data_IF_107058660372
#
_entry.id   IF_107058660372
#
_cell.length_a   1.000
_cell.length_b   1.000
_cell.length_c   1.000
_cell.angle_alpha   90.00
_cell.angle_beta   90.00
_cell.angle_gamma   90.00
#
_symmetry.space_group_name_H-M   'P 1'
#
loop_
_entity.id
_entity.type
_entity.pdbx_description
1 polymer ?
#
# COMPACT_ATOMS: atom_id res chain seq x y z
N UNK A 1 3.41 40.75 -1.35
CA UNK A 1 4.53 39.57 -1.11
C UNK A 1 3.89 38.92 -0.10
N UNK A 2 4.42 37.56 -0.20
CA UNK A 2 3.56 36.35 1.02
C UNK A 2 4.40 34.86 0.47
N UNK A 3 4.58 34.09 1.50
CA UNK A 3 5.12 32.97 0.72
C UNK A 3 3.76 32.04 1.61
N UNK A 4 3.80 30.85 0.37
CA UNK A 4 2.85 29.71 1.04
C UNK A 4 3.86 28.94 1.28
N UNK A 5 2.81 28.01 2.28
CA UNK A 5 3.15 26.66 2.61
C UNK A 5 2.57 26.04 2.55
N UNK A 6 2.39 24.52 2.78
CA UNK A 6 1.72 23.57 2.72
C UNK A 6 1.74 21.96 3.14
N UNK A 7 1.02 21.60 3.89
CA UNK A 7 0.88 19.98 4.20
C UNK A 7 0.42 18.99 3.52
N UNK A 8 1.01 17.81 3.06
CA UNK A 8 0.40 16.59 3.07
C UNK A 8 0.91 15.66 3.92
N UNK A 9 0.03 14.73 4.12
CA UNK A 9 0.64 13.46 4.99
C UNK A 9 -0.16 12.22 4.38
N UNK A 10 0.52 11.04 4.77
CA UNK A 10 0.39 9.65 4.23
C UNK A 10 0.21 8.70 5.36
N UNK A 11 -1.30 8.07 5.21
CA UNK A 11 -1.40 7.05 6.69
C UNK A 11 -1.44 5.87 6.38
N UNK A 12 -0.67 5.25 7.26
CA UNK A 12 -1.01 3.34 7.03
C UNK A 12 -2.19 3.11 6.87
N UNK A 13 -2.69 2.03 6.32
CA UNK A 13 -3.74 1.86 6.25
C UNK A 13 -3.63 0.21 7.03
N UNK A 14 -4.05 -0.22 7.87
CA UNK A 14 -3.78 -1.65 8.67
C UNK A 14 -4.53 -2.52 7.79
N UNK A 15 -3.47 -3.27 7.59
CA UNK A 15 -3.82 -5.09 7.09
C UNK A 15 -5.10 -5.34 7.14
N UNK A 16 -6.01 -5.64 6.72
CA UNK A 16 -7.56 -6.56 7.04
C UNK A 16 -7.68 -7.37 6.11
N UNK A 17 -8.16 -8.62 6.59
CA UNK A 17 -9.25 -9.22 5.35
C UNK A 17 -9.88 -9.41 4.88
N UNK A 18 -11.14 -8.22 5.33
CA UNK A 18 -12.61 -7.98 4.38
C UNK A 18 -11.88 -6.64 3.60
N UNK A 19 -10.95 -6.43 4.06
CA UNK A 19 -10.33 -5.36 2.54
C UNK A 19 -9.43 -6.18 1.34
N UNK A 20 -9.86 -6.59 0.20
CA UNK A 20 -10.00 -7.51 -0.48
C UNK A 20 -10.30 -6.96 -2.14
N UNK A 21 -9.01 -7.34 -3.17
CA UNK A 21 -9.41 -7.17 -4.55
C UNK A 21 -9.49 -8.39 -5.16
N UNK A 22 -10.34 -8.43 -6.07
CA UNK A 22 -10.60 -9.79 -6.83
C UNK A 22 -10.81 -9.83 -8.45
N UNK A 23 -10.65 -10.95 -9.02
CA UNK A 23 -11.27 -10.74 -10.41
C UNK A 23 -12.75 -10.56 -10.65
N UNK A 24 -12.91 -9.24 -11.33
CA UNK A 24 -14.46 -9.18 -12.10
C UNK A 24 -14.56 -9.85 -12.89
N UNK A 25 -15.31 -10.94 -13.05
CA UNK A 25 -16.26 -11.58 -13.85
C UNK A 25 -16.64 -11.11 -14.71
N UNK A 26 -17.00 -10.25 -15.24
CA UNK A 26 -17.63 -9.47 -16.24
C UNK A 26 -17.16 -8.75 -16.84
N UNK A 27 -16.13 -8.07 -16.44
CA UNK A 27 -15.29 -6.93 -16.66
C UNK A 27 -14.49 -7.02 -17.17
N UNK A 28 -13.21 -6.79 -18.26
CA UNK A 28 -12.18 -6.56 -18.78
C UNK A 28 -11.55 -5.68 -19.39
N UNK A 29 -10.06 -4.94 -19.55
CA UNK A 29 -9.64 -4.21 -20.13
C UNK A 29 -10.01 -4.16 -21.46
N UNK A 30 -8.94 -2.65 -22.12
CA UNK A 30 -9.26 -2.56 -23.39
C UNK A 30 -8.39 -3.40 -24.72
N UNK A 31 -7.53 -4.06 -23.50
CA UNK A 31 -7.23 -5.44 -24.04
C UNK A 31 -7.50 -6.75 -24.11
N UNK A 32 -8.71 -6.82 -23.03
CA UNK A 32 -9.77 -8.29 -22.66
C UNK A 32 -8.91 -8.94 -21.52
N UNK A 33 -7.91 -8.27 -20.65
CA UNK A 33 -7.89 -9.16 -19.63
C UNK A 33 -8.51 -8.51 -18.42
N UNK A 34 -8.98 -9.56 -17.66
CA UNK A 34 -9.88 -9.22 -16.58
C UNK A 34 -9.23 -8.20 -15.54
N UNK A 35 -10.49 -7.56 -15.40
CA UNK A 35 -9.54 -6.08 -14.36
C UNK A 35 -10.22 -6.84 -12.64
N UNK A 36 -9.57 -5.76 -11.67
CA UNK A 36 -9.85 -6.46 -10.22
C UNK A 36 -11.12 -5.61 -9.65
N UNK A 37 -11.91 -5.80 -9.13
CA UNK A 37 -12.70 -5.49 -8.56
C UNK A 37 -12.32 -5.50 -6.96
N UNK A 38 -12.47 -4.11 -6.42
CA UNK A 38 -12.08 -3.77 -5.10
C UNK A 38 -12.92 -3.99 -3.96
N UNK A 39 -13.02 -4.21 -2.94
CA UNK A 39 -13.74 -4.53 -1.62
C UNK A 39 -12.83 -3.59 -0.80
N UNK A 40 -13.19 -2.74 -0.29
CA UNK A 40 -12.13 -1.23 0.33
C UNK A 40 -13.04 -0.22 1.24
N UNK A 41 -13.13 -0.45 2.36
CA UNK A 41 -13.56 0.50 2.94
C UNK A 41 -12.59 1.29 4.19
N UNK A 42 -12.32 2.43 4.55
CA UNK A 42 -11.38 2.91 5.92
C UNK A 42 -11.91 2.65 6.57
N UNK A 43 -11.35 2.26 7.80
CA UNK A 43 -11.76 1.81 8.83
C UNK A 43 -11.43 3.17 10.12
N UNK A 44 -12.13 2.68 11.53
CA UNK A 44 -11.59 3.97 12.34
C UNK A 44 -10.82 4.20 12.82
N UNK A 45 -9.43 3.30 12.79
CA UNK A 45 -8.24 3.28 12.64
C UNK A 45 -7.72 4.63 12.04
N UNK A 46 -8.01 4.52 10.77
CA UNK A 46 -7.45 5.45 9.41
C UNK A 46 -8.18 6.67 9.35
N UNK A 47 -9.11 6.58 10.27
CA UNK A 47 -10.71 7.70 10.34
C UNK A 47 -9.82 8.44 11.35
N UNK A 48 -9.27 7.73 12.71
CA UNK A 48 -8.82 8.71 14.15
C UNK A 48 -6.96 8.97 13.25
N UNK A 49 -6.29 8.29 12.36
CA UNK A 49 -4.70 8.55 11.82
C UNK A 49 -5.38 9.90 11.59
N UNK A 50 -6.49 9.86 10.29
CA UNK A 50 -6.89 11.38 9.14
C UNK A 50 -6.83 12.81 10.42
N UNK A 51 -7.61 12.53 11.43
CA UNK A 51 -8.18 13.35 12.22
C UNK A 51 -6.73 14.01 12.88
N UNK A 52 -6.04 13.43 13.84
CA UNK A 52 -4.64 12.82 14.76
C UNK A 52 -3.98 14.14 13.61
N UNK A 53 -3.38 13.73 12.38
CA UNK A 53 -2.44 14.60 11.07
C UNK A 53 -3.03 15.75 10.89
N UNK A 54 -4.64 15.86 10.56
CA UNK A 54 -5.26 17.64 10.10
C UNK A 54 -5.11 18.28 12.14
N UNK A 55 -5.04 17.99 12.79
CA UNK A 55 -4.81 18.45 14.24
C UNK A 55 -3.41 18.84 14.53
N UNK A 56 -2.70 17.68 14.25
CA UNK A 56 -0.60 18.03 14.28
C UNK A 56 -0.72 19.19 13.15
N UNK A 57 -1.01 19.07 11.83
CA UNK A 57 -1.22 20.15 11.11
C UNK A 57 -1.17 21.82 11.50
N UNK A 58 -2.35 21.63 11.66
CA UNK A 58 -3.09 23.18 12.93
C UNK A 58 -2.09 23.56 13.84
N UNK A 59 -1.43 22.65 14.34
CA UNK A 59 -0.72 22.68 15.44
C UNK A 59 0.71 23.22 14.88
N UNK A 60 1.59 22.76 13.75
CA UNK A 60 2.71 23.29 13.16
C UNK A 60 2.30 24.24 12.69
N UNK A 61 1.28 24.73 12.02
CA UNK A 61 0.61 25.78 11.49
C UNK A 61 0.75 27.16 12.10
N UNK A 62 0.51 26.96 13.49
CA UNK A 62 -0.25 28.08 14.04
C UNK A 62 1.54 28.45 14.95
N UNK A 63 2.77 27.14 15.31
CA UNK A 63 3.57 27.52 15.81
C UNK A 63 4.46 28.47 14.75
N UNK A 64 4.21 27.92 13.39
CA UNK A 64 4.94 28.71 12.68
C UNK A 64 4.60 30.06 12.07
N UNK A 65 3.55 30.64 12.99
CA UNK A 65 2.85 31.75 12.70
C UNK A 65 1.98 32.01 11.62
N UNK A 66 1.31 30.45 11.28
CA UNK A 66 0.83 30.88 9.42
C UNK A 66 -0.47 31.21 9.82
N UNK A 67 -1.09 31.83 8.38
CA UNK A 67 -2.83 31.98 8.79
C UNK A 67 -3.02 31.15 7.74
N UNK A 68 -3.80 30.17 7.90
CA UNK A 68 -4.29 28.90 7.53
C UNK A 68 -5.51 29.80 6.36
N UNK A 69 -5.50 29.67 5.19
CA UNK A 69 -5.89 29.79 4.34
C UNK A 69 -6.84 28.78 3.57
N UNK A 70 -6.42 27.78 3.55
CA UNK A 70 -7.83 26.66 3.14
C UNK A 70 -8.58 26.09 4.35
N UNK A 71 -9.60 25.36 3.64
CA UNK A 71 -11.06 24.72 4.18
C UNK A 71 -10.00 23.44 4.60
N UNK A 72 -9.78 23.51 6.73
CA UNK A 72 -9.60 22.32 7.04
C UNK A 72 -10.86 21.08 7.00
N UNK A 73 -10.29 20.14 6.53
CA UNK A 73 -11.11 18.69 6.76
C UNK A 73 -12.01 18.04 8.07
N UNK A 74 -13.01 18.19 8.04
CA UNK A 74 -14.02 17.67 9.32
C UNK A 74 -14.49 16.32 9.27
N UNK A 75 -15.25 15.89 10.11
CA UNK A 75 -15.72 14.42 10.06
C UNK A 75 -16.43 14.48 9.28
N UNK A 76 -16.93 15.12 8.43
CA UNK A 76 -18.34 14.84 7.23
C UNK A 76 -17.13 14.70 6.06
N UNK A 77 -16.08 14.86 6.06
CA UNK A 77 -15.07 14.12 5.12
C UNK A 77 -13.82 13.24 5.53
N UNK A 78 -14.38 12.79 6.36
CA UNK A 78 -13.49 11.72 7.03
C UNK A 78 -12.02 12.23 7.22
N UNK A 79 -12.07 13.96 7.47
CA UNK A 79 -10.39 14.48 8.01
C UNK A 79 -10.06 14.47 6.66
N UNK A 80 -11.02 14.05 5.61
CA UNK A 80 -9.99 14.04 4.46
C UNK A 80 -9.27 13.13 4.17
N UNK A 81 -9.60 11.99 4.24
CA UNK A 81 -9.37 10.64 3.22
C UNK A 81 -10.13 10.82 2.40
N UNK A 82 -9.03 10.56 1.19
CA UNK A 82 -9.42 10.68 0.05
C UNK A 82 -9.81 8.59 -0.53
N UNK A 83 -10.44 9.18 -1.73
CA UNK A 83 -11.08 7.52 -2.60
C UNK A 83 -10.19 6.66 -1.90
N UNK A 84 -10.08 5.68 -2.18
CA UNK A 84 -8.63 4.34 -1.98
C UNK A 84 -8.34 4.15 -3.40
N UNK A 85 -7.17 4.38 -3.27
CA UNK A 85 -6.31 4.22 -4.65
C UNK A 85 -5.56 5.42 -5.06
N UNK A 86 -6.46 6.52 -4.73
CA UNK A 86 -6.11 7.88 -5.63
C UNK A 86 -4.22 8.24 -4.82
N UNK A 87 -4.04 7.55 -4.14
CA UNK A 87 -2.38 7.96 -3.71
C UNK A 87 -1.71 6.84 -4.58
N UNK A 88 -2.01 5.94 -5.08
CA UNK A 88 -1.36 4.66 -6.28
C UNK A 88 0.12 3.91 -5.08
N UNK A 89 -0.67 3.75 -4.38
CA UNK A 89 0.24 2.88 -3.33
C UNK A 89 -0.04 1.53 -3.15
N UNK A 90 -0.86 0.89 -3.93
CA UNK A 90 -1.46 -0.73 -3.31
C UNK A 90 -0.51 -1.24 -3.17
N UNK A 91 -0.38 -2.36 -1.91
CA UNK A 91 0.19 -3.49 -1.75
C UNK A 91 -0.42 -4.72 -1.36
N UNK A 92 -0.04 -5.74 -0.71
CA UNK A 92 -0.21 -7.18 -0.72
C UNK A 92 -1.63 -7.73 -1.02
N UNK A 93 -1.69 -7.58 -2.54
CA UNK A 93 -2.45 -7.81 -2.97
C UNK A 93 -1.86 -9.93 -3.56
N UNK A 94 -0.88 -9.91 -3.21
CA UNK A 94 0.31 -11.26 -3.71
C UNK A 94 0.62 -11.45 -2.34
N UNK A 95 0.47 -11.29 -0.85
CA UNK A 95 1.06 -11.22 -0.08
C UNK A 95 1.98 -12.03 0.50
N UNK A 96 2.99 -11.85 0.83
CA UNK A 96 4.16 -13.11 1.71
C UNK A 96 3.19 -14.13 2.57
N UNK A 97 4.16 -15.09 2.96
CA UNK A 97 3.61 -15.60 4.69
C UNK A 97 4.08 -17.09 4.66
N UNK A 98 4.12 -17.71 5.87
CA UNK A 98 4.85 -19.08 5.91
C UNK A 98 3.67 -20.26 5.51
N UNK A 99 2.42 -19.83 5.25
CA UNK A 99 1.38 -21.02 5.30
C UNK A 99 0.99 -20.87 4.01
N UNK A 100 0.46 -21.34 2.87
CA UNK A 100 0.45 -21.45 1.40
C UNK A 100 -1.23 -21.49 1.64
N UNK A 101 -1.87 -21.90 2.65
CA UNK A 101 -3.54 -21.45 2.86
C UNK A 101 -3.64 -20.01 3.39
N UNK A 102 -2.71 -19.06 3.63
CA UNK A 102 -3.00 -17.40 3.92
C UNK A 102 -2.07 -16.78 3.55
N UNK A 103 -1.43 -17.61 2.42
CA UNK A 103 -0.42 -16.13 1.86
C UNK A 103 -0.40 -17.05 0.17
N UNK A 104 -0.06 -15.84 -0.87
CA UNK A 104 0.39 -16.38 -2.50
C UNK A 104 1.54 -16.74 -2.68
N UNK A 105 2.27 -16.13 -1.85
CA UNK A 105 3.91 -16.42 -2.00
C UNK A 105 4.51 -16.82 -0.39
N UNK A 106 5.93 -17.16 -0.53
CA UNK A 106 6.50 -17.83 0.93
C UNK A 106 7.79 -16.41 0.77
N UNK A 107 8.33 -16.29 2.17
CA UNK A 107 9.19 -15.18 2.52
C UNK A 107 10.14 -14.63 1.05
N UNK A 108 10.52 -15.57 0.16
CA UNK A 108 10.89 -14.76 -1.04
C UNK A 108 10.35 -13.99 -1.77
N UNK A 109 9.15 -13.92 -2.38
CA UNK A 109 8.55 -13.75 -3.18
C UNK A 109 8.29 -14.63 -3.86
N UNK A 110 8.45 -15.99 -3.51
CA UNK A 110 8.38 -17.27 -4.99
C UNK A 110 6.78 -18.14 -4.47
N UNK A 111 6.15 -18.09 -5.51
CA UNK A 111 4.50 -18.67 -5.46
C UNK A 111 5.06 -20.29 -4.40
N UNK A 112 3.87 -20.19 -3.87
CA UNK A 112 3.99 -21.75 -2.76
C UNK A 112 3.61 -22.60 -3.70
N UNK A 113 2.47 -22.88 -5.50
CA UNK A 113 1.90 -23.29 -5.66
C UNK A 113 3.01 -23.42 -6.98
N UNK A 114 4.18 -22.73 -7.28
CA UNK A 114 4.96 -22.84 -8.61
C UNK A 114 6.30 -22.66 -7.90
N UNK A 115 7.08 -23.85 -8.03
CA UNK A 115 8.30 -23.51 -8.07
C UNK A 115 9.38 -22.30 -8.54
N UNK A 116 9.05 -22.54 -9.80
CA UNK A 116 10.18 -21.52 -10.59
C UNK A 116 9.23 -19.98 -10.83
N UNK A 117 8.22 -19.72 -10.01
CA UNK A 117 7.30 -18.56 -10.22
C UNK A 117 7.67 -17.66 -9.20
N UNK A 118 8.04 -16.35 -9.32
CA UNK A 118 8.46 -15.13 -8.37
C UNK A 118 7.56 -13.99 -8.74
N UNK A 119 7.23 -13.56 -7.74
CA UNK A 119 6.38 -11.84 -7.11
C UNK A 119 7.08 -11.02 -6.69
N UNK A 120 7.62 -9.78 -7.72
CA UNK A 120 8.24 -9.02 -6.90
C UNK A 120 7.77 -7.34 -7.68
N UNK A 121 7.36 -6.85 -6.39
CA UNK A 121 6.59 -5.91 -5.95
C UNK A 121 5.91 -5.60 -4.91
N UNK A 122 4.91 -4.14 -4.75
CA UNK A 122 4.20 -3.81 -3.39
C UNK A 122 3.20 -5.44 -2.93
N UNK A 123 2.86 -6.31 -4.39
CA UNK A 123 1.60 -7.11 -4.27
C UNK A 123 1.87 -8.03 -2.69
N UNK A 124 3.53 -8.66 -2.89
CA UNK A 124 3.94 -9.34 -1.73
C UNK A 124 4.01 -8.59 -0.11
N UNK A 125 3.71 -7.11 -0.04
CA UNK A 125 3.89 -7.09 1.31
C UNK A 125 2.60 -7.60 2.06
N UNK A 126 3.60 -7.37 3.60
CA UNK A 126 2.36 -8.01 4.23
C UNK A 126 1.68 -6.79 5.49
N UNK A 127 2.00 -6.06 5.38
CA UNK A 127 2.21 -4.44 5.66
C UNK A 127 2.54 -3.48 5.00
N UNK A 128 1.38 -2.33 4.90
CA UNK A 128 2.05 -1.61 4.11
C UNK A 128 2.42 -0.60 5.35
N UNK A 129 3.39 -0.04 4.94
CA UNK A 129 4.24 1.71 6.21
C UNK A 129 3.30 3.02 5.59
N UNK A 130 3.50 3.77 6.39
CA UNK A 130 2.80 5.53 5.85
C UNK A 130 4.15 5.84 4.83
N UNK A 131 4.69 5.29 4.06
CA UNK A 131 6.09 6.01 3.57
C UNK A 131 6.00 5.10 1.66
N UNK A 132 6.18 5.52 1.13
CA UNK A 132 6.11 5.48 -0.79
C UNK A 132 6.98 4.05 -0.55
N UNK A 133 6.33 2.77 -1.54
CA UNK A 133 6.48 1.50 -1.14
C UNK A 133 8.26 1.31 -2.74
N UNK A 134 8.22 2.44 -3.44
CA UNK A 134 9.59 1.72 -3.77
C UNK A 134 10.79 1.47 -3.60
N UNK A 135 10.92 2.19 -2.55
CA UNK A 135 11.90 1.99 -1.96
C UNK A 135 12.43 -0.05 -1.24
N UNK A 136 11.29 -0.18 -0.69
CA UNK A 136 10.83 -1.55 -0.60
C UNK A 136 10.73 -2.71 -1.44
N UNK A 137 10.08 -2.41 -2.15
CA UNK A 137 9.91 -2.73 -3.75
C UNK A 137 11.52 -3.41 -4.07
N UNK A 138 12.33 -2.34 -4.20
CA UNK A 138 13.81 -2.54 -4.47
C UNK A 138 14.40 -3.41 -3.83
N UNK A 139 14.05 -2.64 -2.13
CA UNK A 139 14.99 -4.41 -1.53
C UNK A 139 14.90 -5.37 -1.28
N UNK A 140 13.37 -5.90 -1.87
CA UNK A 140 12.67 -7.06 -2.25
C UNK A 140 12.78 -7.86 -3.36
N UNK A 141 13.22 -6.69 -4.20
CA UNK A 141 13.53 -7.13 -5.49
C UNK A 141 14.76 -7.57 -5.77
N UNK A 142 16.07 -7.06 -4.88
CA UNK A 142 16.99 -7.20 -4.91
C UNK A 142 17.45 -8.95 -3.97
N UNK A 143 16.48 -8.91 -2.51
CA UNK A 143 16.61 -10.11 -2.03
C UNK A 143 16.02 -11.75 -2.95
N UNK A 144 15.17 -11.31 -3.74
CA UNK A 144 14.30 -12.59 -4.00
C UNK A 144 15.48 -12.61 -5.31
N UNK A 145 16.24 -11.88 -6.74
CA UNK A 145 16.83 -12.04 -6.96
C UNK A 145 18.38 -12.73 -6.62
N UNK A 146 18.72 -12.52 -5.30
CA UNK A 146 19.63 -13.15 -4.57
C UNK A 146 19.35 -14.86 -4.27
N UNK A 147 18.41 -14.68 -4.02
CA UNK A 147 17.54 -16.73 -3.73
C UNK A 147 17.35 -17.20 -5.19
N UNK A 148 17.00 -16.22 -5.81
CA UNK A 148 17.23 -17.45 -7.23
C UNK A 148 18.30 -17.43 -7.93
N UNK A 149 19.32 -16.83 -7.43
CA UNK A 149 20.62 -17.30 -7.98
C UNK A 149 21.16 -18.25 -7.27
N UNK A 150 20.89 -18.03 -5.84
CA UNK A 150 21.08 -19.21 -4.61
C UNK A 150 20.38 -20.43 -5.05
N UNK A 151 19.41 -20.55 -5.45
CA UNK A 151 18.90 -21.89 -5.66
C UNK A 151 19.27 -22.83 -7.03
N UNK A 152 20.09 -21.74 -7.98
CA UNK A 152 20.16 -21.81 -9.35
C UNK A 152 21.21 -22.75 -9.07
N UNK A 153 22.48 -22.34 -8.21
CA UNK A 153 23.60 -22.90 -8.16
C UNK A 153 23.66 -24.31 -7.54
N UNK A 154 22.79 -24.82 -6.25
CA UNK A 154 22.06 -25.86 -6.00
C UNK A 154 21.78 -27.14 -6.67
N UNK A 155 21.07 -26.46 -7.91
CA UNK A 155 20.89 -27.04 -9.16
C UNK A 155 21.45 -27.77 -10.12
N UNK A 156 22.83 -27.02 -9.99
CA UNK A 156 24.28 -27.47 -10.60
C UNK A 156 25.30 -28.04 -10.22
N UNK A 157 25.10 -27.96 -8.53
CA UNK A 157 26.12 -28.99 -8.23
C UNK A 157 25.68 -30.07 -7.28
#
# INVERSE_FOLDING_TARGET
YGANVGMAGRGTALARKDNYCEIDPDKVDKFGIPVLRFNYKWANEEIAQAKHMQETFQSIMHEMGAVITSKIPGADTLYGLEAPGKIIHEGGTTRMGNDPKTSVLNKWGQAHDCKNLYVVDAGPFVQQGDKNLTWTILALSMRTAEYILQEKKKLNG
#
